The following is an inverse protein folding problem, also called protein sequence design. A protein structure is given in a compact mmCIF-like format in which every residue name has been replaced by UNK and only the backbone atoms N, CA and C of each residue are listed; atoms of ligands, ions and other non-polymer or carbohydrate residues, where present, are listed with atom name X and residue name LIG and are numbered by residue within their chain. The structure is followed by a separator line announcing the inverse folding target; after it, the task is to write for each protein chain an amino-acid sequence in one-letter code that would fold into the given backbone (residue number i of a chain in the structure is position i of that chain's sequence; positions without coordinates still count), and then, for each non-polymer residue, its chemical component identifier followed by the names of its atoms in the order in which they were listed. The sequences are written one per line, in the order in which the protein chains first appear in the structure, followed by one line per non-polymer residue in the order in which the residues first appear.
data_IF_031840416393
#
_entry.id   IF_031840416393
#
_cell.length_a   1.000
_cell.length_b   1.000
_cell.length_c   1.000
_cell.angle_alpha   90.00
_cell.angle_beta   90.00
_cell.angle_gamma   90.00
#
_symmetry.space_group_name_H-M   'P 1'
#
loop_
_entity.id
_entity.type
_entity.pdbx_description
1 polymer ?
#
# COMPACT_ATOMS: atom_id res chain seq x y z
N UNK A 1 -1.94 33.22 -10.87
CA UNK A 1 -1.02 32.59 -9.51
C UNK A 1 -0.12 31.77 -10.64
N UNK A 2 1.42 32.50 -10.07
CA UNK A 2 2.24 31.49 -10.64
C UNK A 2 2.76 29.81 -10.83
N UNK A 3 2.80 29.41 -12.18
CA UNK A 3 2.45 28.14 -12.51
C UNK A 3 3.29 27.25 -11.35
N UNK A 4 4.54 27.97 -11.20
CA UNK A 4 5.40 27.02 -10.30
C UNK A 4 4.84 26.99 -8.44
N UNK A 5 4.14 28.10 -8.34
CA UNK A 5 3.52 28.28 -6.78
C UNK A 5 2.48 27.28 -6.88
N UNK A 6 1.26 27.14 -7.77
CA UNK A 6 0.35 26.21 -7.86
C UNK A 6 0.42 24.59 -8.13
N UNK A 7 1.82 24.00 -9.10
CA UNK A 7 2.21 23.13 -8.50
C UNK A 7 3.35 22.43 -6.82
N UNK A 8 3.59 23.35 -6.88
CA UNK A 8 4.37 23.78 -4.98
C UNK A 8 2.77 23.37 -4.04
N UNK A 9 1.75 24.02 -4.40
CA UNK A 9 0.76 23.60 -3.63
C UNK A 9 -0.01 22.31 -4.03
N UNK A 10 -0.19 22.10 -5.12
CA UNK A 10 -0.52 20.18 -5.48
C UNK A 10 0.54 18.83 -4.50
N UNK A 11 1.52 19.64 -5.18
CA UNK A 11 2.11 18.49 -4.19
C UNK A 11 2.59 18.49 -2.94
N UNK A 12 2.27 19.66 -1.96
CA UNK A 12 1.92 19.56 -0.90
C UNK A 12 0.43 18.97 0.02
N UNK A 13 -0.54 19.13 -1.28
CA UNK A 13 -1.67 18.55 -1.04
C UNK A 13 -1.59 17.02 -1.00
N UNK A 14 -0.82 16.69 -1.78
CA UNK A 14 -0.85 14.91 -2.05
C UNK A 14 0.14 14.64 -0.87
N UNK A 15 1.03 15.30 -0.61
CA UNK A 15 2.06 14.69 0.51
C UNK A 15 0.86 14.60 1.74
N UNK A 16 0.33 16.19 2.39
CA UNK A 16 -0.25 15.64 3.38
C UNK A 16 -1.60 14.74 3.72
N UNK A 17 -1.93 13.98 2.06
CA UNK A 17 -3.18 12.55 2.08
C UNK A 17 -2.01 11.70 2.15
N UNK A 18 -1.11 11.64 1.41
CA UNK A 18 -0.38 10.47 2.01
C UNK A 18 0.07 10.48 3.46
N UNK A 19 0.59 11.66 4.10
CA UNK A 19 1.25 11.01 5.70
C UNK A 19 -0.07 10.57 6.43
N UNK A 20 -1.13 11.21 5.95
CA UNK A 20 -2.91 10.18 6.69
C UNK A 20 -3.20 8.84 6.02
N UNK A 21 -2.35 8.58 5.24
CA UNK A 21 -2.74 6.98 4.73
C UNK A 21 -3.61 7.12 3.73
N UNK A 22 -4.38 8.10 3.06
CA UNK A 22 -5.15 8.14 1.93
C UNK A 22 -4.90 8.38 0.66
N UNK A 23 -5.38 7.90 -0.06
CA UNK A 23 -5.48 8.42 -1.31
C UNK A 23 -5.99 10.07 -1.62
N UNK A 24 -5.22 10.58 -2.75
CA UNK A 24 -5.59 11.98 -3.11
C UNK A 24 -6.43 11.29 -4.14
N UNK A 25 -7.58 12.38 -5.17
CA UNK A 25 -8.81 12.18 -5.56
C UNK A 25 -8.42 13.60 -6.41
N UNK A 26 -8.29 12.60 -8.16
CA UNK A 26 -8.55 13.80 -9.15
C UNK A 26 -9.84 14.79 -9.15
N UNK A 27 -10.89 14.69 -8.61
CA UNK A 27 -12.01 15.68 -8.94
C UNK A 27 -11.71 16.71 -7.58
N UNK A 28 -10.94 16.35 -6.38
CA UNK A 28 -10.75 17.28 -5.18
C UNK A 28 -9.81 18.38 -5.65
N UNK A 29 -8.73 17.64 -6.14
CA UNK A 29 -6.70 17.99 -6.77
C UNK A 29 -7.78 19.13 -7.88
N UNK A 30 -8.75 19.29 -8.65
CA UNK A 30 -9.51 19.81 -10.07
C UNK A 30 -10.29 20.82 -9.38
N UNK A 31 -10.98 21.04 -8.34
CA UNK A 31 -12.08 21.42 -8.01
C UNK A 31 -10.58 22.31 -7.04
N UNK A 32 -9.88 22.12 -5.84
CA UNK A 32 -9.42 22.94 -5.48
C UNK A 32 -8.17 24.00 -5.57
N UNK A 33 -7.63 23.77 -6.49
CA UNK A 33 -6.80 24.27 -7.63
C UNK A 33 -7.49 24.66 -8.72
N UNK A 34 -8.06 24.78 -8.84
CA UNK A 34 -9.32 25.12 -10.55
C UNK A 34 -8.54 24.93 -11.84
N UNK A 35 -8.21 23.92 -11.45
CA UNK A 35 -7.63 23.15 -12.82
C UNK A 35 -8.28 22.87 -13.94
N UNK A 36 -8.76 23.15 -15.30
CA UNK A 36 -9.15 22.42 -16.11
C UNK A 36 -9.38 20.93 -16.50
N UNK A 37 -9.92 20.55 -16.97
CA UNK A 37 -9.70 19.10 -17.59
C UNK A 37 -8.80 18.94 -18.50
N UNK A 38 -8.78 19.68 -19.48
CA UNK A 38 -7.56 20.42 -20.10
C UNK A 38 -6.26 20.64 -19.94
N UNK A 39 -6.09 21.54 -18.80
CA UNK A 39 -4.57 21.61 -18.46
C UNK A 39 -4.29 20.16 -17.57
N UNK A 40 -5.12 19.27 -16.82
CA UNK A 40 -5.07 18.51 -15.69
C UNK A 40 -3.76 17.53 -16.44
N UNK A 41 -4.03 16.91 -17.54
CA UNK A 41 -2.78 15.93 -17.97
C UNK A 41 -1.28 16.39 -17.66
N UNK A 42 -1.21 18.14 -18.06
CA UNK A 42 0.13 18.58 -17.95
C UNK A 42 0.32 18.93 -16.57
N UNK A 43 -0.64 19.24 -15.60
CA UNK A 43 -0.06 19.76 -14.86
C UNK A 43 -0.07 18.55 -13.50
N UNK A 44 -0.63 17.58 -13.95
CA UNK A 44 -0.06 16.28 -13.09
C UNK A 44 1.13 15.71 -13.45
N UNK A 45 1.56 15.70 -14.90
CA UNK A 45 3.02 15.50 -14.90
C UNK A 45 3.80 16.38 -14.33
N UNK A 46 3.67 17.35 -14.02
CA UNK A 46 4.67 18.63 -13.53
C UNK A 46 4.70 18.02 -11.96
N UNK A 47 3.70 17.80 -11.68
CA UNK A 47 3.78 17.37 -10.29
C UNK A 47 4.34 15.83 -10.01
N UNK A 48 4.09 14.78 -10.68
CA UNK A 48 5.17 13.81 -10.64
C UNK A 48 6.39 13.76 -10.95
N UNK A 49 7.26 15.09 -11.93
CA UNK A 49 8.57 15.06 -12.34
C UNK A 49 9.01 15.78 -10.75
N UNK A 50 8.16 16.71 -10.02
CA UNK A 50 8.47 16.86 -8.83
C UNK A 50 8.58 15.69 -7.55
N UNK A 51 7.82 14.81 -7.64
CA UNK A 51 7.90 13.73 -6.96
C UNK A 51 9.51 12.67 -7.13
N UNK A 52 9.69 12.69 -8.26
CA UNK A 52 10.73 11.66 -9.04
C UNK A 52 12.52 12.91 -8.43
N UNK A 53 11.75 13.72 -8.58
CA UNK A 53 13.60 14.58 -8.09
C UNK A 53 13.72 14.37 -6.46
N UNK A 54 12.45 13.76 -5.79
CA UNK A 54 12.46 13.93 -4.34
C UNK A 54 12.49 11.90 -4.27
N UNK A 55 12.65 11.07 -5.62
CA UNK A 55 12.88 10.17 -5.13
C UNK A 55 11.70 9.12 -5.16
N UNK A 56 10.64 10.37 -4.89
CA UNK A 56 9.22 9.28 -4.48
C UNK A 56 8.41 8.90 -6.25
N UNK A 57 7.78 8.05 -6.40
CA UNK A 57 6.98 7.62 -7.21
C UNK A 57 5.17 7.90 -6.98
N UNK A 58 4.67 9.05 -8.22
CA UNK A 58 3.03 8.82 -7.89
C UNK A 58 2.79 7.88 -8.66
N UNK A 59 1.69 7.32 -8.24
CA UNK A 59 1.12 6.06 -8.82
C UNK A 59 -0.67 6.46 -9.09
N UNK A 60 -1.13 6.24 -10.11
CA UNK A 60 -2.42 6.20 -10.53
C UNK A 60 -3.25 5.43 -10.27
N UNK A 61 -4.36 5.37 -9.34
CA UNK A 61 -5.11 4.34 -8.90
C UNK A 61 -6.65 4.25 -9.91
N UNK A 62 -6.81 3.20 -10.71
CA UNK A 62 -8.15 3.12 -11.36
C UNK A 62 -8.46 1.39 -9.89
N UNK A 63 -10.23 1.60 -10.17
CA UNK A 63 -10.84 0.02 -10.21
C UNK A 63 -9.40 -1.48 -8.80
N UNK A 64 -8.92 -0.32 -7.77
CA UNK A 64 -7.79 -1.26 -7.34
C UNK A 64 -6.68 -1.29 -7.69
N UNK A 65 -6.01 -1.08 -9.12
CA UNK A 65 -5.24 -1.34 -9.54
C UNK A 65 -4.48 -0.43 -10.31
N UNK A 66 -3.08 -0.33 -9.78
CA UNK A 66 -1.86 0.64 -10.10
C UNK A 66 -2.03 0.81 -11.42
N UNK A 67 -1.83 1.84 -12.28
CA UNK A 67 -2.06 2.96 -13.30
C UNK A 67 -0.93 4.12 -13.98
N UNK A 68 -1.07 4.33 -15.25
CA UNK A 68 -0.57 5.48 -15.43
C UNK A 68 -1.38 6.70 -14.18
N UNK A 69 -0.41 7.36 -13.82
CA UNK A 69 -0.79 8.69 -13.12
C UNK A 69 -1.64 9.83 -14.18
N UNK A 70 -1.56 9.79 -15.27
CA UNK A 70 -2.27 10.50 -16.40
C UNK A 70 -3.39 10.15 -16.33
N UNK A 71 -4.18 9.68 -16.30
CA UNK A 71 -5.58 8.82 -16.31
C UNK A 71 -6.25 8.43 -15.26
N UNK A 72 -5.71 8.57 -14.29
CA UNK A 72 -6.11 8.32 -12.61
C UNK A 72 -6.97 9.10 -12.08
N UNK A 73 -8.24 8.73 -11.80
CA UNK A 73 -9.19 9.36 -10.95
C UNK A 73 -8.26 8.88 -9.51
N UNK A 74 -7.32 8.63 -8.98
CA UNK A 74 -7.09 8.63 -7.69
C UNK A 74 -5.29 8.48 -7.53
N UNK A 75 -4.85 9.13 -6.49
CA UNK A 75 -3.04 9.03 -6.54
C UNK A 75 -2.69 8.63 -4.75
N UNK A 76 -1.23 7.97 -4.95
CA UNK A 76 -0.72 7.82 -4.02
C UNK A 76 0.77 7.96 -4.44
N UNK A 77 1.54 7.84 -3.18
CA UNK A 77 2.73 8.17 -3.02
C UNK A 77 3.46 7.02 -2.90
N UNK A 78 4.97 6.40 -3.50
CA UNK A 78 5.05 4.87 -2.94
C UNK A 78 6.75 5.87 -3.57
N UNK A 79 7.39 5.26 -2.47
CA UNK A 79 9.03 5.02 -1.96
C UNK A 79 10.06 4.81 -3.59
N UNK A 80 11.11 4.99 -4.50
CA UNK A 80 11.46 4.73 -5.17
C UNK A 80 12.25 3.08 -4.73
N UNK A 81 11.61 2.48 -4.71
CA UNK A 81 12.37 1.08 -4.57
C UNK A 81 14.23 0.47 -5.36
N UNK A 82 14.67 1.47 -5.99
CA UNK A 82 15.69 1.41 -6.52
C UNK A 82 16.64 1.31 -6.13
N UNK A 83 17.14 1.64 -4.85
CA UNK A 83 18.71 1.29 -3.93
C UNK A 83 18.13 1.44 -2.30
N UNK A 84 16.92 1.22 -2.02
CA UNK A 84 16.92 1.06 -0.61
C UNK A 84 16.08 0.14 0.15
N UNK A 85 15.96 -1.13 -0.25
CA UNK A 85 15.53 -1.78 0.54
C UNK A 85 16.08 -2.65 1.64
N UNK A 86 17.15 -1.45 1.63
CA UNK A 86 17.84 -1.76 2.95
C UNK A 86 17.54 -0.80 3.55
N UNK A 87 16.61 0.25 3.87
CA UNK A 87 15.87 1.27 4.65
C UNK A 87 14.30 1.66 4.68
N UNK A 88 13.65 0.40 5.13
CA UNK A 88 12.47 0.53 5.43
C UNK A 88 12.86 0.71 6.99
N UNK A 89 13.15 1.77 8.19
CA UNK A 89 12.74 2.05 9.29
C UNK A 89 12.12 2.92 9.13
N UNK A 90 11.12 2.47 9.05
CA UNK A 90 9.14 3.60 9.34
C UNK A 90 8.64 2.60 10.51
N UNK A 91 8.50 3.44 11.62
CA UNK A 91 7.63 3.25 12.67
C UNK A 91 6.44 2.34 12.66
N UNK A 92 6.71 1.23 11.59
CA UNK A 92 5.89 0.07 12.20
C UNK A 92 6.47 -0.96 13.23
N UNK A 93 6.53 -1.24 13.85
CA UNK A 93 7.05 -2.18 15.02
C UNK A 93 7.12 -3.52 14.23
N UNK A 94 8.95 -4.40 14.37
CA UNK A 94 8.87 -5.47 13.15
C UNK A 94 7.91 -6.46 13.34
N UNK A 95 7.12 -6.29 14.69
CA UNK A 95 6.17 -7.67 14.87
C UNK A 95 5.00 -7.03 13.63
N UNK A 96 4.18 -6.04 13.68
CA UNK A 96 3.35 -5.39 13.36
C UNK A 96 3.51 -5.92 11.44
N UNK A 97 4.54 -5.72 11.14
CA UNK A 97 5.28 -5.81 9.06
C UNK A 97 5.11 -6.97 9.51
N UNK A 98 5.80 -7.97 10.18
CA UNK A 98 5.52 -9.38 10.15
C UNK A 98 4.04 -9.92 10.50
N UNK A 99 3.74 -9.69 11.36
CA UNK A 99 2.03 -9.87 10.90
C UNK A 99 1.28 -9.73 9.75
N UNK A 100 1.49 -8.10 9.44
CA UNK A 100 0.68 -8.10 8.10
C UNK A 100 1.57 -8.91 6.63
N UNK A 101 2.41 -9.02 6.78
CA UNK A 101 3.21 -10.18 5.24
C UNK A 101 2.67 -11.67 6.02
N UNK A 102 2.34 -11.96 7.11
CA UNK A 102 1.38 -13.00 7.41
C UNK A 102 0.51 -13.10 6.92
N UNK A 103 -0.59 -12.51 7.27
CA UNK A 103 -2.43 -11.86 6.85
C UNK A 103 -2.11 -11.93 5.40
N UNK A 104 -0.88 -11.01 4.50
CA UNK A 104 -1.02 -11.04 2.91
C UNK A 104 -0.77 -12.45 2.09
N UNK A 105 0.16 -13.29 2.92
CA UNK A 105 0.68 -15.22 2.68
C UNK A 105 -0.93 -15.63 2.96
N UNK A 106 -1.36 -15.22 4.01
CA UNK A 106 -2.50 -16.37 3.98
C UNK A 106 -3.85 -16.13 3.19
N UNK A 107 -4.06 -14.64 2.88
CA UNK A 107 -4.65 -14.41 1.41
C UNK A 107 -4.24 -15.06 0.11
N UNK A 108 -3.53 -14.84 0.17
CA UNK A 108 -2.87 -14.89 -0.86
C UNK A 108 -2.58 -16.91 -1.04
N UNK A 109 -2.44 -17.69 -0.18
CA UNK A 109 -2.47 -18.82 -0.15
C UNK A 109 -3.60 -19.51 -0.21
N UNK A 110 -4.93 -18.73 -0.17
CA UNK A 110 -6.36 -19.15 -0.35
C UNK A 110 -6.78 -18.92 -1.38
N UNK A 111 -6.10 -18.08 -2.65
CA UNK A 111 -6.69 -17.50 -3.99
C UNK A 111 -7.17 -16.46 -3.52
N UNK A 112 -6.74 -15.36 -3.25
CA UNK A 112 -6.92 -13.99 -2.83
C UNK A 112 -7.90 -13.34 -2.37
N UNK A 113 -8.39 -14.10 -1.36
CA UNK A 113 -9.80 -14.19 -0.50
C UNK A 113 -9.81 -14.80 0.00
N UNK A 114 -10.23 -14.58 1.90
CA UNK A 114 -10.38 -15.94 2.68
C UNK A 114 -11.51 -14.93 3.76
N UNK A 115 -12.72 -15.73 4.17
CA UNK A 115 -13.15 -15.69 5.38
C UNK A 115 -12.65 -15.55 6.51
N UNK A 116 -13.36 -14.18 6.77
CA UNK A 116 -12.84 -13.14 8.60
C UNK A 116 -12.79 -14.31 9.42
N UNK A 117 -13.77 -15.33 9.64
CA UNK A 117 -13.45 -16.35 11.06
C UNK A 117 -12.40 -16.82 10.51
N UNK A 118 -12.15 -17.72 9.23
CA UNK A 118 -11.09 -18.52 9.10
C UNK A 118 -9.64 -17.50 9.50
N UNK A 119 -9.31 -16.53 8.51
CA UNK A 119 -8.34 -16.12 8.75
C UNK A 119 -7.95 -15.73 10.39
N UNK A 120 -9.04 -15.15 11.22
CA UNK A 120 -8.65 -15.52 12.50
C UNK A 120 -8.65 -16.58 12.81
N UNK A 121 -9.52 -17.65 12.79
CA UNK A 121 -9.14 -19.09 13.39
C UNK A 121 -7.41 -19.27 13.01
N UNK A 122 -6.94 -19.23 11.66
CA UNK A 122 -5.52 -19.65 11.43
C UNK A 122 -4.80 -18.71 12.25
N UNK A 123 -4.58 -16.90 12.32
CA UNK A 123 -4.18 -16.52 12.74
C UNK A 123 -4.15 -16.66 14.99
N UNK A 124 -5.15 -17.15 15.13
CA UNK A 124 -5.05 -17.37 16.56
C UNK A 124 -4.36 -18.97 17.16
N UNK A 125 -4.34 -19.70 16.13
CA UNK A 125 -3.24 -20.75 16.36
C UNK A 125 -1.72 -20.61 16.97
N UNK A 126 -1.59 -19.30 16.31
CA UNK A 126 0.12 -18.96 16.73
C UNK A 126 0.08 -18.74 17.93
N UNK A 127 0.59 -19.32 19.05
CA UNK A 127 1.29 -18.63 20.27
C UNK A 127 1.56 -17.50 20.74
N UNK A 128 2.38 -16.76 19.51
CA UNK A 128 2.51 -15.42 19.79
C UNK A 128 2.05 -14.55 19.37
N UNK A 129 0.42 -14.69 18.99
CA UNK A 129 -1.15 -13.91 18.78
C UNK A 129 -1.89 -14.10 19.90
N UNK A 130 -1.90 -15.33 20.44
CA UNK A 130 -2.92 -15.47 21.89
C UNK A 130 -3.18 -13.91 22.18
N UNK A 131 -2.61 -12.90 22.59
CA UNK A 131 -3.32 -11.59 23.50
C UNK A 131 -3.66 -10.43 22.33
N UNK A 132 -3.23 -10.96 21.22
CA UNK A 132 -2.99 -9.28 20.30
C UNK A 132 -4.37 -9.30 19.76
N UNK A 133 -4.82 -7.82 19.58
CA UNK A 133 -6.10 -7.53 19.39
C UNK A 133 -5.85 -7.62 17.38
N UNK A 134 -5.97 -8.88 17.06
CA UNK A 134 -6.08 -9.48 15.60
C UNK A 134 -7.31 -8.74 14.88
N UNK A 135 -8.88 -8.53 15.06
CA UNK A 135 -9.57 -7.53 14.87
C UNK A 135 -9.84 -6.21 14.68
N UNK A 136 -8.84 -5.49 15.58
CA UNK A 136 -8.45 -4.18 15.70
C UNK A 136 -7.12 -3.95 14.43
N UNK A 137 -6.29 -4.91 14.77
CA UNK A 137 -5.25 -4.73 13.55
C UNK A 137 -5.63 -5.28 11.99
N UNK A 138 -6.62 -6.10 12.15
CA UNK A 138 -7.22 -6.20 10.80
C UNK A 138 -8.06 -5.73 9.81
N UNK A 139 -8.47 -4.19 11.24
CA UNK A 139 -9.57 -3.06 10.72
C UNK A 139 -8.86 -2.23 10.92
N UNK A 140 -7.32 -1.94 10.91
CA UNK A 140 -6.53 -0.85 11.26
C UNK A 140 -5.91 -1.50 9.60
N UNK A 141 -5.70 -2.30 9.26
CA UNK A 141 -5.15 -2.50 7.69
C UNK A 141 -6.47 -2.51 7.14
N UNK A 142 -7.21 -2.75 6.73
CA UNK A 142 -8.83 -2.45 6.40
C UNK A 142 -8.40 -0.55 5.73
N UNK A 143 -8.94 0.40 7.29
CA UNK A 143 -8.79 1.72 7.09
C UNK A 143 -7.59 2.27 6.31
N UNK A 144 -6.41 1.47 6.60
CA UNK A 144 -5.35 1.78 5.49
C UNK A 144 -5.00 1.66 4.13
N UNK A 145 -6.07 0.76 3.95
CA UNK A 145 -6.32 0.46 2.08
C UNK A 145 -5.57 -0.48 2.00
N UNK A 146 -5.23 -1.55 2.74
CA UNK A 146 -4.55 -2.86 2.58
C UNK A 146 -5.38 -3.67 2.46
N UNK A 147 -6.35 -4.10 3.48
CA UNK A 147 -7.40 -5.05 3.10
C UNK A 147 -8.63 -4.42 2.90
N UNK A 148 -9.85 -5.31 2.19
CA UNK A 148 -11.02 -4.65 2.20
C UNK A 148 -11.43 -6.11 2.40
N UNK A 149 -12.99 -5.89 3.51
CA UNK A 149 -14.05 -6.02 4.11
C UNK A 149 -15.25 -6.20 3.07
N UNK A 150 -15.87 -7.44 3.14
CA UNK A 150 -16.70 -7.14 2.12
C UNK A 150 -17.95 -8.17 3.13
N UNK A 151 -19.25 -8.26 2.45
CA UNK A 151 -20.22 -9.47 2.91
C UNK A 151 -20.68 -10.11 1.96
N UNK A 152 -20.52 -10.99 1.84
CA UNK A 152 -21.20 -12.16 0.31
C UNK A 152 -21.99 -13.29 1.41
N UNK A 153 -23.11 -13.53 1.09
CA UNK A 153 -24.13 -14.34 1.42
C UNK A 153 -24.03 -14.96 2.68
N UNK A 154 -23.98 -13.35 3.88
CA UNK A 154 -24.16 -13.66 5.19
C UNK A 154 -22.44 -13.89 5.51
N UNK A 155 -21.50 -14.12 5.24
CA UNK A 155 -20.23 -14.08 5.18
C UNK A 155 -19.31 -12.67 5.34
N UNK A 156 -18.01 -12.43 6.29
CA UNK A 156 -17.27 -11.57 5.81
C UNK A 156 -16.28 -12.27 5.21
N UNK A 157 -15.86 -11.63 3.86
CA UNK A 157 -14.97 -11.98 3.33
C UNK A 157 -13.54 -10.91 3.43
N UNK A 158 -12.33 -11.10 3.32
CA UNK A 158 -11.57 -10.59 3.75
C UNK A 158 -10.68 -10.77 2.13
N UNK A 159 -10.64 -9.47 1.57
CA UNK A 159 -9.79 -9.41 0.09
C UNK A 159 -8.19 -8.64 0.16
N UNK A 160 -7.69 -8.42 -0.87
CA UNK A 160 -6.78 -7.05 -1.25
C UNK A 160 -7.05 -5.48 -1.57
N UNK A 161 -6.74 -4.74 -0.98
CA UNK A 161 -7.12 -3.11 -1.33
C UNK A 161 -6.12 -2.53 -2.23
N UNK A 162 -6.33 -1.56 -2.71
CA UNK A 162 -5.89 -0.80 -3.39
C UNK A 162 -4.34 -0.72 -2.96
N UNK A 163 -3.79 -0.31 -1.86
CA UNK A 163 -2.64 -0.21 -1.17
C UNK A 163 -1.85 -0.92 -1.21
N UNK A 164 -2.69 -2.48 -0.90
CA UNK A 164 -1.51 -4.03 -1.01
C UNK A 164 -0.70 -3.84 -2.59
N UNK A 165 -1.23 -3.69 -3.78
CA UNK A 165 -1.12 -3.47 -4.92
C UNK A 165 -0.03 -2.30 -5.15
N UNK A 166 -0.10 -1.39 -4.73
CA UNK A 166 0.99 -0.54 -4.94
C UNK A 166 1.74 -0.57 -4.38
N UNK A 167 1.74 -0.87 -2.91
CA UNK A 167 2.84 -1.41 -2.29
C UNK A 167 3.94 -2.52 -2.07
N UNK A 168 3.08 -3.25 -2.99
CA UNK A 168 3.54 -4.73 -3.28
C UNK A 168 2.85 -5.65 -4.42
N UNK A 169 3.66 -4.78 -5.62
CA UNK A 169 2.80 -5.01 -7.25
C UNK A 169 3.55 -6.17 -7.72
N UNK A 170 4.47 -7.09 -6.64
CA UNK A 170 5.08 -8.65 -7.01
C UNK A 170 4.93 -9.27 -6.10
N UNK A 171 4.27 -9.30 -4.89
CA UNK A 171 4.31 -9.90 -3.59
C UNK A 171 3.95 -11.25 -4.21
N UNK A 172 4.92 -12.51 -3.79
CA UNK A 172 4.79 -14.21 -3.79
C UNK A 172 5.57 -14.43 -2.51
N UNK A 173 4.64 -15.03 -1.73
CA UNK A 173 5.26 -15.57 -0.65
C UNK A 173 6.02 -16.69 -0.61
N UNK A 174 5.93 -17.12 -1.86
CA UNK A 174 6.87 -18.57 -2.07
C UNK A 174 8.67 -17.88 -2.13
N UNK A 175 8.88 -17.01 -2.89
CA UNK A 175 10.00 -15.80 -3.00
C UNK A 175 10.53 -15.43 -1.48
N UNK A 176 9.51 -14.98 -1.34
CA UNK A 176 10.04 -14.77 0.11
C UNK A 176 10.67 -16.24 1.28
N UNK A 177 9.31 -17.21 1.00
CA UNK A 177 9.95 -18.04 2.10
C UNK A 177 11.56 -18.81 1.27
N UNK A 178 11.57 -19.06 0.00
CA UNK A 178 13.12 -19.18 -0.53
C UNK A 178 13.97 -18.38 -0.44
N UNK A 179 13.88 -16.70 -0.26
CA UNK A 179 14.83 -16.40 0.64
C UNK A 179 15.37 -16.13 1.93
N UNK A 180 14.31 -16.58 2.09
CA UNK A 180 14.89 -16.52 3.71
C UNK A 180 15.53 -17.95 4.03
N UNK A 181 15.09 -19.37 3.81
CA UNK A 181 15.67 -20.66 3.49
C UNK A 181 16.87 -20.58 3.30
N UNK A 182 17.56 -19.60 2.00
CA UNK A 182 18.84 -19.67 1.71
C UNK A 182 19.78 -18.70 2.43
N UNK A 183 19.18 -17.55 3.47
CA UNK A 183 19.81 -16.97 4.19
C UNK A 183 20.28 -17.89 5.74
N UNK A 184 19.36 -18.74 5.78
CA UNK A 184 19.60 -19.58 6.70
C UNK A 184 20.71 -20.55 6.76
N UNK A 185 20.44 -20.85 5.36
CA UNK A 185 21.82 -21.69 4.90
C UNK A 185 22.98 -21.16 5.13
N UNK A 186 23.01 -20.51 4.67
CA UNK A 186 24.61 -19.31 4.90
C UNK A 186 24.96 -18.82 5.88
N UNK A 187 23.70 -19.02 7.44
CA UNK A 187 24.49 -18.68 8.47
C UNK A 187 24.62 -20.09 9.19
N UNK A 188 24.38 -21.28 8.65
CA UNK A 188 24.82 -22.16 8.99
C UNK A 188 26.01 -22.89 8.31
N UNK A 189 26.72 -22.48 7.26
CA UNK A 189 28.12 -22.47 7.10
C UNK A 189 29.28 -22.21 7.79
N UNK A 190 28.84 -21.59 8.22
CA UNK A 190 30.24 -21.22 9.91
C UNK A 190 29.49 -21.37 10.70
N UNK A 191 30.46 -23.03 11.39
CA UNK A 191 30.51 -23.34 12.66
C UNK A 191 30.99 -24.52 12.68
#
# INVERSE_FOLDING_TARGET
MDKEVEIGQIVRYIIESHKKGIRSIRRNISSEFKISKTDYPSTIQKVAEKFEELGITLVGIDCMVPQSYVNAEKYFLVKNNNEHVKKIKVEINDFDLKLMILIFTIIFTEGDHVGHPRLIKILSKSEKLKNYDLIGFINTMKRKGYLNITKIDEELIVDFNWRFYVEFPNFNPIKIMDEIEADNKENHTFN
#
